data_IF_669269510746
#
_entry.id   IF_669269510746
#
_cell.length_a   1.000
_cell.length_b   1.000
_cell.length_c   1.000
_cell.angle_alpha   90.00
_cell.angle_beta   90.00
_cell.angle_gamma   90.00
#
_symmetry.space_group_name_H-M   'P 1'
#
loop_
_entity.id
_entity.type
_entity.pdbx_description
1 polymer ?
#
# COMPACT_ATOMS: atom_id res chain seq x y z
N UNK A 1 -26.00 24.51 -1.57
CA UNK A 1 -24.88 22.97 -1.52
C UNK A 1 -23.73 24.13 -0.37
N UNK A 2 -23.76 24.00 0.53
CA UNK A 2 -21.50 23.81 1.01
C UNK A 2 -20.77 22.67 0.05
N UNK A 3 -19.92 23.69 -0.80
CA UNK A 3 -18.67 22.39 -1.37
C UNK A 3 -18.19 22.04 -0.03
N UNK A 4 -18.22 20.83 0.09
CA UNK A 4 -17.01 20.72 1.15
C UNK A 4 -15.95 20.12 0.47
N UNK A 5 -14.42 21.60 0.81
CA UNK A 5 -13.42 21.55 0.35
C UNK A 5 -12.92 19.58 0.76
N UNK A 6 -12.79 19.10 0.35
CA UNK A 6 -11.86 17.71 0.50
C UNK A 6 -10.44 18.09 0.58
N UNK A 7 -9.65 17.90 1.96
CA UNK A 7 -7.99 18.02 1.87
C UNK A 7 -7.62 16.95 1.60
N UNK A 8 -6.55 16.73 1.11
CA UNK A 8 -5.29 15.61 1.22
C UNK A 8 -4.77 15.39 2.57
N UNK A 9 -5.01 14.13 3.00
CA UNK A 9 -5.16 12.82 2.18
C UNK A 9 -6.69 12.15 1.02
N UNK A 10 -7.35 12.85 1.74
CA UNK A 10 -8.84 12.33 1.88
C UNK A 10 -9.65 12.28 0.59
N UNK A 11 -9.13 13.43 -0.12
CA UNK A 11 -9.53 13.07 -1.64
C UNK A 11 -8.42 12.32 -2.75
N UNK A 12 -7.43 12.12 -1.79
CA UNK A 12 -7.09 10.94 -2.93
C UNK A 12 -8.03 9.61 -2.32
N UNK A 13 -8.01 9.12 -1.68
CA UNK A 13 -8.70 7.96 -0.49
C UNK A 13 -10.20 7.82 -1.15
N UNK A 14 -10.84 8.54 -1.32
CA UNK A 14 -12.05 8.68 -2.02
C UNK A 14 -11.79 8.05 -3.30
N UNK A 15 -10.88 8.87 -4.18
CA UNK A 15 -10.59 8.65 -5.67
C UNK A 15 -9.93 6.83 -5.86
N UNK A 16 -9.04 6.38 -4.72
CA UNK A 16 -8.82 5.32 -4.42
C UNK A 16 -9.87 3.88 -4.78
N UNK A 17 -10.68 4.84 -3.85
CA UNK A 17 -11.67 3.61 -3.36
C UNK A 17 -13.05 3.34 -4.30
N UNK A 18 -13.30 4.62 -5.30
CA UNK A 18 -14.09 4.57 -6.69
C UNK A 18 -13.88 4.10 -6.98
N UNK A 19 -14.88 2.89 -7.10
CA UNK A 19 -14.65 1.60 -7.81
C UNK A 19 -15.20 2.03 -9.55
N UNK A 20 -15.74 2.93 -9.57
CA UNK A 20 -16.44 3.49 -10.75
C UNK A 20 -15.39 5.19 -11.16
N UNK A 21 -14.25 5.57 -10.72
CA UNK A 21 -13.21 5.97 -11.41
C UNK A 21 -12.68 5.46 -12.21
N UNK A 22 -11.91 6.16 -13.08
CA UNK A 22 -10.45 5.81 -14.52
C UNK A 22 -9.58 5.14 -13.39
N UNK A 23 -9.10 3.88 -14.14
CA UNK A 23 -7.90 2.88 -13.37
C UNK A 23 -6.93 3.61 -13.45
N UNK A 24 -6.73 4.67 -14.55
CA UNK A 24 -5.24 5.67 -14.28
C UNK A 24 -5.22 6.73 -13.18
N UNK A 25 -6.96 7.19 -12.64
CA UNK A 25 -7.15 8.48 -11.51
C UNK A 25 -6.85 7.49 -10.42
N UNK A 26 -7.24 6.22 -10.65
CA UNK A 26 -7.26 5.35 -9.17
C UNK A 26 -5.53 4.91 -8.93
N UNK A 27 -5.02 4.77 -9.86
CA UNK A 27 -3.30 4.25 -9.82
C UNK A 27 -2.28 5.84 -9.54
N UNK A 28 -2.85 6.39 -9.85
CA UNK A 28 -2.62 8.15 -9.56
C UNK A 28 -2.51 7.87 -8.06
N UNK A 29 -3.81 8.15 -7.87
CA UNK A 29 -4.09 8.52 -6.13
C UNK A 29 -3.42 7.54 -5.38
N UNK A 30 -3.11 5.98 -5.60
CA UNK A 30 -2.64 4.89 -5.02
C UNK A 30 -0.98 5.30 -4.95
N UNK A 31 -0.39 6.42 -6.13
CA UNK A 31 1.10 6.46 -5.88
C UNK A 31 1.11 7.54 -4.89
N UNK A 32 0.27 8.73 -5.35
CA UNK A 32 0.36 10.49 -4.40
C UNK A 32 -0.03 10.02 -2.99
N UNK A 33 -0.23 8.84 -2.67
CA UNK A 33 -0.97 8.68 -1.18
C UNK A 33 0.25 8.12 -0.37
N UNK A 34 0.99 7.62 -1.50
CA UNK A 34 2.55 6.98 -0.69
C UNK A 34 3.36 8.34 -0.26
N UNK A 35 2.97 9.56 -0.15
CA UNK A 35 3.84 10.81 0.20
C UNK A 35 2.92 10.75 1.99
N UNK A 36 2.05 9.98 2.33
CA UNK A 36 1.26 10.47 3.53
C UNK A 36 1.55 9.57 4.22
N UNK A 37 1.44 9.50 5.89
CA UNK A 37 2.11 8.74 6.58
C UNK A 37 0.64 8.27 7.74
N UNK A 38 -0.81 8.92 7.41
CA UNK A 38 -2.00 8.42 8.24
C UNK A 38 -2.31 7.31 8.15
N UNK A 39 -3.17 6.71 9.32
CA UNK A 39 -3.49 5.44 9.28
C UNK A 39 -4.91 5.23 8.82
N UNK A 40 -5.08 6.46 8.49
CA UNK A 40 -6.37 5.82 6.98
C UNK A 40 -6.17 5.96 5.66
N UNK A 41 -4.40 6.36 5.61
CA UNK A 41 -4.32 5.99 3.92
C UNK A 41 -3.24 4.80 4.10
N UNK A 42 -2.82 3.99 5.36
CA UNK A 42 -2.59 2.95 5.29
C UNK A 42 -3.36 1.87 4.87
N UNK A 43 -4.89 2.38 5.80
CA UNK A 43 -5.69 1.25 6.12
C UNK A 43 -6.54 1.52 4.37
N UNK A 44 -6.75 2.65 3.51
CA UNK A 44 -7.31 2.98 2.04
C UNK A 44 -6.48 2.31 1.14
N UNK A 45 -4.44 2.14 1.31
CA UNK A 45 -4.05 1.09 0.51
C UNK A 45 -4.05 -0.54 0.36
N UNK A 46 -4.25 -0.46 1.78
CA UNK A 46 -4.22 -1.82 2.14
C UNK A 46 -5.46 -2.23 1.71
N UNK A 47 -6.86 -1.90 1.95
CA UNK A 47 -7.94 -2.40 1.50
C UNK A 47 -7.80 -2.69 -0.22
N UNK A 48 -7.40 -1.98 -1.00
CA UNK A 48 -7.00 -1.99 -2.40
C UNK A 48 -5.81 -3.21 -2.60
N UNK A 49 -4.73 -3.45 -2.01
CA UNK A 49 -3.37 -4.18 -2.38
C UNK A 49 -3.93 -5.38 -2.34
N UNK A 50 -4.65 -5.69 -0.82
CA UNK A 50 -5.21 -6.97 -0.36
C UNK A 50 -6.56 -7.62 -1.24
N UNK A 51 -7.30 -6.74 -2.05
CA UNK A 51 -8.35 -7.14 -3.15
C UNK A 51 -8.15 -8.01 -4.10
N UNK A 52 -8.02 -9.43 -4.53
CA UNK A 52 -7.58 -10.08 -5.39
C UNK A 52 -8.60 -9.72 -6.13
N UNK A 53 -9.33 -8.98 -6.29
CA UNK A 53 -10.32 -8.78 -7.43
C UNK A 53 -9.79 -7.07 -8.19
N UNK A 54 -9.16 -6.51 -7.28
CA UNK A 54 -8.56 -5.29 -7.76
C UNK A 54 -7.58 -5.52 -9.41
N UNK A 55 -7.39 -4.95 -10.16
CA UNK A 55 -6.68 -4.39 -10.95
C UNK A 55 -5.07 -4.78 -11.07
N UNK A 56 -4.13 -5.17 -11.24
CA UNK A 56 -3.05 -5.60 -11.35
C UNK A 56 -2.24 -3.93 -10.73
N UNK A 57 -1.83 -3.22 -11.66
CA UNK A 57 -1.46 -2.02 -11.81
C UNK A 57 -1.89 -1.36 -10.70
N UNK A 58 -3.27 -0.57 -10.30
CA UNK A 58 -3.51 0.08 -9.15
C UNK A 58 -3.17 -1.11 -7.54
N UNK A 59 -3.14 -2.17 -7.59
CA UNK A 59 -3.05 -3.19 -6.83
C UNK A 59 -1.15 -2.68 -6.63
N UNK A 60 -0.79 -2.98 -7.92
CA UNK A 60 1.03 -2.89 -7.28
C UNK A 60 1.28 -1.56 -6.89
N UNK A 61 0.85 -0.54 -7.52
CA UNK A 61 1.12 1.05 -7.00
C UNK A 61 0.53 1.11 -5.34
N UNK A 62 -0.82 0.48 -4.66
CA UNK A 62 -0.87 0.30 -3.53
C UNK A 62 0.19 -0.34 -2.41
N UNK A 63 0.95 -1.53 -2.99
CA UNK A 63 1.68 -2.61 -2.60
C UNK A 63 2.86 -1.23 -2.33
N UNK A 64 3.69 -0.97 -3.39
CA UNK A 64 4.76 0.27 -3.74
C UNK A 64 4.47 1.42 -2.39
N UNK A 65 3.11 2.05 -2.16
CA UNK A 65 3.03 2.96 -1.68
C UNK A 65 3.16 2.28 -0.06
N UNK A 66 2.76 1.61 0.21
CA UNK A 66 2.69 0.83 1.49
C UNK A 66 3.68 0.51 1.93
N UNK A 67 4.69 -0.10 1.25
CA UNK A 67 6.21 0.03 1.28
C UNK A 67 7.07 1.23 1.83
N UNK A 68 6.34 2.51 1.04
CA UNK A 68 7.29 3.49 1.23
C UNK A 68 6.71 4.31 3.05
N UNK A 69 5.36 3.36 2.73
CA UNK A 69 4.93 4.32 4.06
C UNK A 69 5.66 3.49 5.33
N UNK A 70 5.75 2.25 5.32
CA UNK A 70 6.64 1.46 6.43
C UNK A 70 7.98 2.05 6.48
N UNK A 71 8.67 2.31 5.09
CA UNK A 71 10.60 2.46 5.17
C UNK A 71 10.07 3.71 6.42
N UNK A 72 9.38 5.00 5.72
CA UNK A 72 9.27 6.14 7.15
C UNK A 72 8.76 6.11 8.09
N UNK A 73 7.76 4.91 8.03
CA UNK A 73 7.48 4.48 9.59
C UNK A 73 8.76 3.76 10.45
N UNK A 74 9.61 3.19 10.36
CA UNK A 74 10.36 1.73 10.55
C UNK A 74 10.06 0.76 11.21
N UNK A 75 8.87 0.48 10.29
CA UNK A 75 7.86 -1.06 10.98
C UNK A 75 6.85 -1.14 9.59
N UNK A 76 7.08 -2.58 9.51
CA UNK A 76 6.06 -3.82 8.38
C UNK A 76 4.75 -3.40 9.23
N UNK A 77 3.69 -3.33 8.54
CA UNK A 77 2.36 -3.97 9.48
C UNK A 77 1.93 -5.21 8.62
N UNK A 78 1.99 -6.33 9.66
CA UNK A 78 2.35 -8.03 10.00
C UNK A 78 0.79 -8.57 9.67
N UNK A 79 0.09 -7.75 9.58
CA UNK A 79 -1.50 -7.93 9.46
C UNK A 79 -2.31 -7.43 8.29
N UNK A 80 -0.97 -6.35 7.23
CA UNK A 80 -1.26 -6.59 6.18
C UNK A 80 -0.40 -6.86 5.35
N UNK A 81 0.94 -6.70 5.80
CA UNK A 81 1.47 -7.75 4.96
C UNK A 81 1.22 -9.39 4.31
N UNK A 82 1.04 -9.76 5.27
CA UNK A 82 0.39 -11.28 5.05
C UNK A 82 -0.76 -11.67 3.97
N UNK A 83 -1.57 -10.46 3.87
CA UNK A 83 -2.78 -10.68 3.44
C UNK A 83 -2.66 -9.69 1.83
N UNK A 84 -1.50 -9.06 1.60
CA UNK A 84 -1.07 -8.97 0.02
C UNK A 84 -1.50 -9.76 -1.24
N UNK A 85 -1.63 -9.15 -2.03
CA UNK A 85 -2.03 -9.44 -3.12
C UNK A 85 -0.10 -10.26 -3.88
N UNK A 86 -0.46 -11.56 -4.41
CA UNK A 86 1.11 -11.63 -5.02
C UNK A 86 1.82 -10.40 -5.72
N UNK A 87 0.72 -9.47 -6.91
CA UNK A 87 1.82 -7.84 -7.16
C UNK A 87 2.14 -7.69 -6.42
N UNK A 88 1.41 -6.87 -5.08
CA UNK A 88 1.56 -5.92 -4.34
C UNK A 88 2.61 -6.33 -3.43
N UNK A 89 2.57 -7.78 -3.08
CA UNK A 89 3.80 -8.87 -2.11
C UNK A 89 5.22 -8.30 -2.90
N UNK A 90 5.17 -8.60 -4.42
CA UNK A 90 6.52 -8.46 -5.07
C UNK A 90 7.11 -7.15 -5.01
N UNK A 91 6.12 -6.16 -5.20
CA UNK A 91 6.82 -4.54 -5.29
C UNK A 91 7.07 -4.59 -4.20
N UNK A 92 6.07 -4.39 -2.80
CA UNK A 92 6.56 -4.73 -1.66
C UNK A 92 7.26 -4.84 -1.12
N UNK A 93 8.26 -5.88 -1.40
CA UNK A 93 9.27 -6.74 -0.99
C UNK A 93 10.22 -5.52 -1.90
N UNK A 94 10.33 -5.62 -3.00
CA UNK A 94 11.51 -5.06 -3.94
C UNK A 94 12.16 -4.03 -3.47
N UNK A 95 10.96 -3.23 -2.88
CA UNK A 95 10.92 -1.34 -2.39
C UNK A 95 11.69 -1.56 -1.39
N UNK A 96 11.15 -2.42 -0.27
CA UNK A 96 11.60 -2.85 1.03
C UNK A 96 13.35 -3.28 1.37
N UNK A 97 13.46 -4.19 0.39
CA UNK A 97 14.63 -4.18 0.12
C UNK A 97 15.67 -3.49 -0.53
N UNK A 98 15.69 -2.64 -1.40
CA UNK A 98 15.72 -1.40 -1.74
C UNK A 98 15.96 -0.39 -1.08
N UNK A 99 15.26 0.05 0.09
CA UNK A 99 15.44 0.92 0.94
C UNK A 99 15.61 0.80 2.45
N UNK A 100 14.98 -0.28 2.51
CA UNK A 100 15.16 -0.71 4.24
C UNK A 100 15.36 -2.33 4.35
N UNK A 101 16.91 -2.53 4.41
CA UNK A 101 16.82 -4.07 4.39
C UNK A 101 16.77 -4.88 5.20
N UNK A 102 16.79 -3.92 6.05
CA UNK A 102 15.99 -4.38 7.93
C UNK A 102 14.98 -5.01 7.72
N UNK A 103 13.63 -3.88 7.35
CA UNK A 103 12.42 -4.58 6.90
C UNK A 103 12.23 -6.01 6.14
N UNK A 104 12.66 -5.77 5.12
CA UNK A 104 12.87 -6.87 3.85
C UNK A 104 12.98 -8.29 4.70
N UNK A 105 14.23 -8.19 5.77
CA UNK A 105 14.61 -9.63 6.78
C UNK A 105 13.61 -9.54 7.35
N UNK A 106 12.77 -8.49 7.73
CA UNK A 106 11.46 -9.00 8.85
C UNK A 106 10.07 -9.23 8.18
N UNK A 107 9.83 -8.86 7.25
CA UNK A 107 8.86 -9.35 6.12
C UNK A 107 8.84 -10.34 5.41
N UNK A 108 10.42 -10.57 5.72
CA UNK A 108 10.56 -12.31 4.50
C UNK A 108 10.12 -13.69 6.33
N UNK A 109 10.78 -13.33 7.71
CA UNK A 109 10.53 -13.80 8.53
C UNK A 109 9.16 -14.10 8.77
N UNK A 110 8.05 -13.08 8.74
CA UNK A 110 6.85 -12.77 9.29
C UNK A 110 5.99 -13.66 8.07
N UNK A 111 6.42 -13.65 6.32
CA UNK A 111 6.00 -14.63 5.81
C UNK A 111 6.41 -15.82 5.77
N UNK A 112 7.12 -16.23 6.03
CA UNK A 112 8.32 -17.56 6.27
C UNK A 112 8.87 -18.15 7.59
N UNK A 113 7.70 -18.14 8.68
CA UNK A 113 7.75 -18.67 9.87
C UNK A 113 8.27 -19.83 10.72
N UNK A 114 8.58 -20.46 9.56
CA UNK A 114 9.29 -21.67 9.95
C UNK A 114 10.30 -21.58 8.94
N UNK A 115 11.14 -20.95 8.38
CA UNK A 115 12.42 -20.59 8.14
C UNK A 115 13.53 -20.57 8.98
N UNK A 116 14.28 -21.15 9.88
CA UNK A 116 15.60 -21.23 10.79
C UNK A 116 16.51 -21.31 9.36
N UNK A 117 17.79 -20.52 10.11
CA UNK A 117 18.95 -20.20 9.07
C UNK A 117 19.39 -21.95 8.61
#
# INVERSE_FOLDING_TARGET
>A
MRRKLISQPEGLIDVLLDQSAEVGDRDDAAMDLGAYDGEDVEAALAQVACDPATDEMIADSCGQSLAELWCRKGRVNDAILVRLTPASLRISLALLEARAPDLAAEAERLLNPGATP
#
